data_IF_117419880564
#
_entry.id   IF_117419880564
#
_cell.length_a   1.000
_cell.length_b   1.000
_cell.length_c   1.000
_cell.angle_alpha   90.00
_cell.angle_beta   90.00
_cell.angle_gamma   90.00
#
_symmetry.space_group_name_H-M   'P 1'
#
loop_
_entity.id
_entity.type
_entity.pdbx_description
1 polymer ?
#
# COMPACT_ATOMS: atom_id res chain seq x y z
N UNK A 1 9.32 1.94 35.61
CA UNK A 1 10.84 1.60 35.57
C UNK A 1 10.35 -0.10 36.21
N UNK A 2 9.52 -0.31 37.11
CA UNK A 2 9.91 -1.77 37.82
C UNK A 2 9.23 -2.62 36.30
N UNK A 3 7.61 -2.30 35.69
CA UNK A 3 7.47 -3.48 34.67
C UNK A 3 8.08 -3.23 33.46
N UNK A 4 9.14 -2.29 33.10
CA UNK A 4 9.44 -2.07 31.66
C UNK A 4 10.60 -3.35 31.88
N UNK A 5 11.56 -3.41 33.24
CA UNK A 5 12.64 -3.59 33.68
C UNK A 5 12.36 -5.38 33.50
N UNK A 6 11.22 -5.48 34.37
CA UNK A 6 10.47 -7.17 33.72
C UNK A 6 10.43 -7.49 32.62
N UNK A 7 9.70 -6.89 31.95
CA UNK A 7 9.80 -6.94 30.62
C UNK A 7 10.84 -7.16 29.83
N UNK A 8 11.90 -6.36 29.86
CA UNK A 8 12.98 -6.07 29.52
C UNK A 8 13.80 -7.59 30.02
N UNK A 9 14.15 -7.88 30.92
CA UNK A 9 14.37 -9.20 31.53
C UNK A 9 13.51 -10.71 31.03
N UNK A 10 12.50 -10.76 30.80
CA UNK A 10 11.76 -11.48 29.98
C UNK A 10 12.09 -11.56 28.47
N UNK A 11 12.30 -10.71 27.76
CA UNK A 11 12.95 -10.45 26.37
C UNK A 11 14.01 -10.81 25.90
N UNK A 12 14.49 -10.05 26.76
CA UNK A 12 16.62 -10.27 26.87
C UNK A 12 16.72 -12.19 26.10
N UNK A 13 16.24 -13.13 26.14
CA UNK A 13 16.08 -14.47 25.67
C UNK A 13 15.86 -14.66 24.61
N UNK A 14 15.41 -13.65 23.66
CA UNK A 14 15.19 -12.89 21.89
C UNK A 14 16.06 -11.90 21.62
N UNK A 15 17.38 -12.02 21.76
CA UNK A 15 18.11 -10.89 21.22
C UNK A 15 17.77 -10.38 19.93
N UNK A 16 17.35 -9.10 19.43
CA UNK A 16 17.41 -8.43 18.19
C UNK A 16 18.70 -8.24 17.84
N UNK A 17 18.92 -8.70 16.34
CA UNK A 17 20.21 -8.73 15.74
C UNK A 17 20.50 -7.76 15.35
N UNK A 18 22.12 -7.57 15.72
CA UNK A 18 22.66 -5.86 15.16
C UNK A 18 22.08 -5.09 14.19
N UNK A 19 22.05 -5.62 12.73
CA UNK A 19 21.72 -4.91 11.92
C UNK A 19 20.15 -4.19 11.97
N UNK A 20 19.04 -5.02 12.74
CA UNK A 20 17.84 -4.38 13.26
C UNK A 20 17.74 -3.51 14.24
N UNK A 21 19.26 -3.73 15.14
CA UNK A 21 18.84 -2.78 16.17
C UNK A 21 19.36 -1.28 15.57
N UNK A 22 20.16 -1.68 14.61
CA UNK A 22 20.73 -0.19 13.64
C UNK A 22 19.28 0.43 13.23
N UNK A 23 19.33 -0.57 12.56
CA UNK A 23 17.88 0.47 11.65
C UNK A 23 16.53 0.40 12.70
N UNK A 24 16.37 0.17 13.61
CA UNK A 24 15.62 0.73 14.57
C UNK A 24 16.11 2.09 15.35
N UNK A 25 17.61 2.51 15.35
CA UNK A 25 18.00 3.85 15.67
C UNK A 25 17.75 4.70 14.32
N UNK A 26 17.52 4.65 13.05
CA UNK A 26 17.42 5.00 11.68
C UNK A 26 15.95 5.74 12.03
N UNK A 27 14.95 4.52 12.50
CA UNK A 27 13.78 4.79 12.29
C UNK A 27 13.55 5.88 13.51
N UNK A 28 14.13 5.68 14.46
CA UNK A 28 13.61 6.43 15.47
C UNK A 28 14.33 8.22 15.44
N UNK A 29 15.46 8.27 14.72
CA UNK A 29 16.16 9.60 13.98
C UNK A 29 14.93 10.29 13.20
N UNK A 30 13.86 8.90 12.26
CA UNK A 30 13.56 9.70 11.04
C UNK A 30 11.85 10.06 12.27
N UNK A 31 11.37 8.94 12.90
CA UNK A 31 10.01 9.58 13.88
C UNK A 31 10.44 11.15 14.41
N UNK A 32 11.54 10.65 15.04
CA UNK A 32 11.85 12.22 15.88
C UNK A 32 12.14 13.49 14.58
N UNK A 33 12.43 13.68 13.76
CA UNK A 33 12.80 14.54 12.71
C UNK A 33 11.45 14.92 12.24
N UNK A 34 10.28 14.07 12.23
CA UNK A 34 9.26 14.30 11.47
C UNK A 34 9.11 14.97 9.79
N UNK A 35 7.87 15.52 9.89
CA UNK A 35 7.79 16.14 8.61
C UNK A 35 6.81 17.57 8.99
N UNK A 36 6.91 18.30 8.07
CA UNK A 36 6.51 19.85 8.32
C UNK A 36 4.75 19.55 7.59
N UNK A 37 3.81 20.28 8.40
CA UNK A 37 2.59 20.49 7.84
C UNK A 37 1.95 21.79 7.52
N UNK A 38 1.72 22.11 6.56
CA UNK A 38 0.85 23.28 6.25
C UNK A 38 -0.78 22.87 6.92
N UNK A 39 -0.86 23.91 8.03
CA UNK A 39 -1.62 24.01 8.96
C UNK A 39 -3.00 24.89 8.42
N UNK A 40 -2.50 25.64 7.52
CA UNK A 40 -3.06 26.43 7.29
C UNK A 40 -4.17 26.03 6.16
N UNK A 41 -3.60 24.96 5.22
CA UNK A 41 -3.88 23.98 4.34
C UNK A 41 -5.23 23.31 5.16
N UNK A 42 -4.53 22.67 6.36
CA UNK A 42 -5.44 21.45 6.78
C UNK A 42 -6.76 22.47 7.23
N UNK A 43 -6.52 23.43 8.21
CA UNK A 43 -7.43 24.26 9.01
C UNK A 43 -8.76 24.61 7.91
N UNK A 44 -8.26 25.50 6.64
CA UNK A 44 -9.57 25.77 5.68
C UNK A 44 -9.98 24.41 5.04
N UNK A 45 -9.36 23.40 4.54
CA UNK A 45 -10.18 22.19 4.31
C UNK A 45 -10.70 21.36 4.88
N UNK A 46 -10.47 21.48 6.50
CA UNK A 46 -12.17 21.36 7.58
C UNK A 46 -12.73 22.18 7.11
N UNK A 47 -12.57 23.51 7.06
CA UNK A 47 -13.70 24.33 7.19
C UNK A 47 -14.61 24.64 5.89
N UNK A 48 -13.92 24.06 4.83
CA UNK A 48 -14.77 24.11 3.86
C UNK A 48 -15.88 22.62 3.51
N UNK A 49 -14.80 21.12 4.25
CA UNK A 49 -15.80 20.21 4.51
C UNK A 49 -16.75 20.29 5.45
N UNK A 50 -17.06 20.82 6.52
CA UNK A 50 -17.97 21.05 7.19
C UNK A 50 -18.87 22.31 6.47
N UNK A 51 -18.71 22.92 5.62
CA UNK A 51 -19.69 24.03 5.48
C UNK A 51 -20.29 23.22 4.11
N UNK A 52 -19.50 22.29 2.91
CA UNK A 52 -20.05 21.52 1.94
C UNK A 52 -21.14 20.43 2.61
N UNK A 53 -20.53 19.76 3.63
CA UNK A 53 -21.20 18.21 4.19
C UNK A 53 -22.71 19.77 4.77
N UNK A 54 -22.51 20.57 5.51
CA UNK A 54 -23.67 21.07 6.18
C UNK A 54 -24.87 21.15 5.14
N UNK A 55 -24.24 21.69 3.75
CA UNK A 55 -24.95 22.08 2.53
C UNK A 55 -25.88 20.58 2.40
N UNK A 56 -25.00 19.43 2.02
CA UNK A 56 -25.40 18.40 1.77
C UNK A 56 -26.35 17.53 2.70
N UNK A 57 -26.45 18.00 3.81
CA UNK A 57 -27.19 17.73 4.89
C UNK A 57 -28.83 18.12 4.34
N UNK A 58 -28.71 19.11 4.51
CA UNK A 58 -29.56 19.78 4.21
C UNK A 58 -30.48 20.09 2.95
N UNK A 59 -29.90 19.49 2.14
CA UNK A 59 -30.29 18.91 0.83
C UNK A 59 -30.89 17.98 0.67
N UNK A 60 -30.21 17.16 1.45
CA UNK A 60 -31.03 15.41 1.86
C UNK A 60 -32.06 15.54 2.67
N UNK A 61 -31.82 16.31 3.18
CA UNK A 61 -33.51 16.06 4.18
C UNK A 61 -34.89 16.98 3.34
N UNK A 62 -34.59 18.13 2.63
CA UNK A 62 -35.19 18.84 1.81
C UNK A 62 -36.15 17.68 0.62
N UNK A 63 -34.72 16.90 0.38
CA UNK A 63 -35.44 15.50 -0.96
C UNK A 63 -35.79 14.71 -0.20
N UNK A 64 -35.44 14.08 1.32
CA UNK A 64 -36.20 13.14 1.69
C UNK A 64 -37.06 13.06 2.75
N UNK A 65 -37.77 14.09 3.11
CA UNK A 65 -38.35 14.55 4.47
C UNK A 65 -37.74 13.68 5.48
N UNK A 66 -36.44 13.05 5.83
CA UNK A 66 -36.19 12.33 6.87
C UNK A 66 -34.70 13.48 7.79
N UNK A 67 -35.71 13.09 9.16
CA UNK A 67 -34.97 13.66 10.28
C UNK A 67 -33.63 13.14 9.98
N UNK A 68 -33.14 12.02 10.00
CA UNK A 68 -31.68 12.22 9.66
C UNK A 68 -31.51 10.91 8.38
N UNK A 69 -30.96 11.30 6.85
CA UNK A 69 -30.83 10.98 5.86
C UNK A 69 -29.25 10.51 6.14
N UNK A 70 -28.39 10.67 7.31
CA UNK A 70 -27.39 9.63 7.20
C UNK A 70 -27.53 8.84 7.95
N UNK A 71 -28.82 8.10 8.65
CA UNK A 71 -29.25 6.69 9.05
C UNK A 71 -29.46 5.76 7.63
N UNK A 72 -28.60 4.81 7.45
CA UNK A 72 -28.76 3.38 6.57
C UNK A 72 -30.14 3.28 6.58
N UNK A 73 -30.64 2.89 7.65
CA UNK A 73 -31.89 1.78 8.02
C UNK A 73 -33.26 2.87 7.20
N UNK A 74 -32.99 4.62 7.74
CA UNK A 74 -34.02 5.53 7.64
C UNK A 74 -33.95 5.46 5.70
N UNK A 75 -32.86 5.53 5.07
CA UNK A 75 -32.45 5.95 3.52
C UNK A 75 -32.70 4.42 2.96
N UNK A 76 -32.36 3.44 3.42
CA UNK A 76 -32.63 2.32 2.98
C UNK A 76 -34.59 2.80 2.45
N UNK A 77 -35.32 2.73 3.53
CA UNK A 77 -36.67 2.84 3.66
C UNK A 77 -37.25 3.40 2.62
N UNK A 78 -36.57 4.39 2.83
CA UNK A 78 -36.99 5.43 1.79
C UNK A 78 -36.46 5.52 -0.07
N UNK A 79 -35.45 4.93 0.30
CA UNK A 79 -35.37 4.34 -1.22
C UNK A 79 -36.03 3.48 -1.99
N UNK A 80 -36.70 2.55 -1.06
CA UNK A 80 -37.77 1.05 -1.35
C UNK A 80 -38.95 1.79 -1.62
N UNK A 81 -39.50 2.89 -0.73
CA UNK A 81 -40.83 3.48 -0.82
C UNK A 81 -40.77 4.00 -1.97
N UNK A 82 -40.31 5.07 -2.70
CA UNK A 82 -39.72 5.62 -3.88
C UNK A 82 -39.30 4.94 -4.82
N UNK A 83 -38.78 4.19 -5.03
CA UNK A 83 -38.50 3.41 -6.19
C UNK A 83 -39.25 1.77 -6.39
N UNK A 84 -39.86 1.59 -5.37
CA UNK A 84 -39.89 0.03 -5.43
C UNK A 84 -39.46 -0.56 -5.54
N UNK A 85 -37.38 -0.20 -5.57
CA UNK A 85 -36.65 -1.24 -5.82
C UNK A 85 -36.16 -1.71 -4.53
N UNK A 86 -36.24 -3.06 -4.17
CA UNK A 86 -35.50 -3.49 -2.70
C UNK A 86 -33.84 -3.34 -2.45
N UNK A 87 -33.85 -3.35 -1.48
CA UNK A 87 -32.26 -2.66 -1.05
C UNK A 87 -31.41 -3.62 -0.42
N UNK A 88 -30.99 -4.40 -0.57
CA UNK A 88 -30.25 -5.06 0.63
C UNK A 88 -29.14 -4.24 1.48
N UNK A 89 -28.09 -3.25 1.05
CA UNK A 89 -27.40 -2.94 1.96
C UNK A 89 -26.92 -1.46 0.42
N UNK A 90 -26.54 -0.39 1.60
CA UNK A 90 -25.87 0.87 1.07
C UNK A 90 -24.70 1.02 1.36
N UNK A 91 -24.06 -0.08 1.24
CA UNK A 91 -22.20 -0.08 1.51
C UNK A 91 -21.79 0.87 -0.41
N UNK A 92 -20.58 0.97 -0.24
CA UNK A 92 -20.20 1.71 -0.87
C UNK A 92 -20.32 0.35 -2.45
N UNK A 93 -20.28 -0.77 -2.41
CA UNK A 93 -20.31 -1.83 -3.34
C UNK A 93 -21.62 -1.94 -3.91
N UNK A 94 -22.42 -1.78 -3.43
CA UNK A 94 -24.29 -1.73 -3.58
C UNK A 94 -24.49 -0.78 -4.28
N UNK A 95 -24.22 0.34 -3.47
CA UNK A 95 -24.72 1.63 -4.39
C UNK A 95 -24.21 1.55 -5.82
N UNK A 96 -23.68 1.04 -6.38
CA UNK A 96 -23.80 0.84 -7.71
C UNK A 96 -24.99 0.24 -8.54
N UNK A 97 -25.08 -1.15 -7.89
CA UNK A 97 -26.10 -1.99 -7.94
C UNK A 97 -27.88 -1.30 -7.86
N UNK A 98 -28.35 -0.47 -7.03
CA UNK A 98 -29.19 0.26 -6.24
C UNK A 98 -29.35 1.32 -7.41
N UNK A 99 -28.52 2.17 -8.13
CA UNK A 99 -28.73 2.84 -9.06
C UNK A 99 -28.49 2.58 -10.44
N UNK A 100 -28.53 1.18 -11.15
CA UNK A 100 -28.50 0.35 -11.87
C UNK A 100 -29.97 0.06 -11.64
N UNK A 101 -30.28 -0.22 -10.57
CA UNK A 101 -31.93 -0.90 -10.13
C UNK A 101 -33.15 -0.31 -10.74
N UNK A 102 -32.85 1.24 -10.65
CA UNK A 102 -34.00 2.31 -10.60
C UNK A 102 -33.55 3.27 -11.41
N UNK A 103 -34.65 4.27 -12.08
CA UNK A 103 -34.19 5.06 -13.40
C UNK A 103 -34.86 6.29 -11.97
N UNK A 104 -35.00 6.70 -11.00
CA UNK A 104 -35.59 7.35 -10.39
C UNK A 104 -35.23 8.57 -9.93
N UNK A 105 -34.75 9.88 -10.61
CA UNK A 105 -33.68 10.87 -10.34
C UNK A 105 -33.64 11.00 -8.89
N UNK A 106 -34.48 11.48 -8.12
CA UNK A 106 -34.65 11.43 -6.55
C UNK A 106 -33.74 10.89 -5.67
N UNK A 107 -33.52 9.14 -5.92
CA UNK A 107 -32.91 7.99 -5.65
C UNK A 107 -31.23 8.18 -5.95
N UNK A 108 -31.03 8.65 -7.44
CA UNK A 108 -29.58 8.95 -8.03
C UNK A 108 -29.41 10.14 -6.94
N UNK A 109 -29.77 11.47 -7.56
CA UNK A 109 -29.37 12.44 -6.45
C UNK A 109 -29.01 12.29 -4.88
N UNK A 110 -29.91 11.65 -4.10
CA UNK A 110 -29.65 11.25 -2.95
C UNK A 110 -28.47 10.49 -2.43
N UNK A 111 -28.36 9.25 -3.37
CA UNK A 111 -27.03 8.55 -3.58
C UNK A 111 -25.44 9.56 -3.68
N UNK A 112 -26.01 10.07 -5.06
CA UNK A 112 -24.71 11.43 -4.86
C UNK A 112 -24.44 11.97 -3.73
N UNK A 113 -25.22 12.62 -3.40
CA UNK A 113 -25.62 13.17 -1.44
C UNK A 113 -24.71 12.59 -0.63
N UNK A 114 -26.02 11.12 -0.54
CA UNK A 114 -24.75 9.94 0.33
C UNK A 114 -23.38 9.83 0.21
N UNK A 115 -22.96 9.76 -0.79
CA UNK A 115 -21.70 9.43 -1.46
C UNK A 115 -20.46 10.70 -1.13
N UNK A 116 -20.38 12.03 -1.30
CA UNK A 116 -20.64 13.23 -0.53
C UNK A 116 -20.35 13.18 1.24
N UNK A 117 -21.15 12.83 1.33
CA UNK A 117 -21.29 12.69 2.96
C UNK A 117 -20.50 11.66 3.31
N UNK A 118 -20.34 10.78 2.99
CA UNK A 118 -19.77 9.17 3.67
C UNK A 118 -18.50 9.56 3.01
N UNK A 119 -17.37 10.53 2.15
CA UNK A 119 -16.60 11.13 2.55
C UNK A 119 -15.30 11.18 3.67
N UNK A 120 -14.76 10.15 4.07
CA UNK A 120 -13.79 10.80 5.00
C UNK A 120 -12.53 10.51 4.79
N UNK A 121 -12.08 10.91 3.93
CA UNK A 121 -10.71 10.93 3.68
C UNK A 121 -9.74 12.72 4.27
N UNK A 122 -11.02 13.62 4.48
CA UNK A 122 -10.95 15.15 5.56
C UNK A 122 -10.33 14.22 6.76
N UNK A 123 -10.74 13.11 7.43
CA UNK A 123 -10.43 12.73 8.24
C UNK A 123 -9.21 13.09 8.40
N UNK A 124 -7.89 13.03 7.87
CA UNK A 124 -6.81 13.22 7.64
C UNK A 124 -6.12 14.68 8.05
N UNK A 125 -6.66 15.59 7.12
CA UNK A 125 -6.51 17.26 8.40
C UNK A 125 -6.81 16.83 9.91
N UNK A 126 -7.98 16.39 10.28
CA UNK A 126 -8.34 16.46 11.63
C UNK A 126 -7.07 15.60 12.25
N UNK A 127 -6.38 14.67 11.95
CA UNK A 127 -5.42 13.96 12.29
C UNK A 127 -4.26 14.60 12.36
N UNK A 128 -3.83 15.38 10.90
CA UNK A 128 -2.84 16.38 11.57
C UNK A 128 -2.93 17.65 12.08
N UNK A 129 -3.85 18.08 12.22
CA UNK A 129 -4.38 18.94 13.22
C UNK A 129 -4.33 18.72 14.93
N UNK A 130 -4.65 17.48 15.05
CA UNK A 130 -4.52 16.98 16.35
C UNK A 130 -3.02 16.46 16.93
N UNK A 131 -2.18 16.52 15.60
CA UNK A 131 -0.84 15.27 16.25
C UNK A 131 0.53 16.51 15.89
N UNK A 132 0.21 18.05 15.18
CA UNK A 132 1.33 18.70 14.69
C UNK A 132 1.79 19.13 16.15
N UNK A 133 3.45 19.44 16.32
CA UNK A 133 3.91 19.97 17.32
C UNK A 133 3.97 21.54 17.11
N UNK A 134 4.29 22.34 18.11
CA UNK A 134 4.15 23.69 18.37
C UNK A 134 5.17 24.01 17.11
N UNK A 135 6.47 23.47 16.53
CA UNK A 135 7.26 23.37 15.63
C UNK A 135 6.76 23.54 14.27
N UNK A 136 5.37 23.55 14.09
CA UNK A 136 4.39 22.99 13.10
C UNK A 136 4.94 21.31 12.52
N UNK A 137 5.36 20.28 12.90
CA UNK A 137 5.88 18.62 12.63
C UNK A 137 5.31 17.96 13.04
N UNK A 138 4.82 17.26 12.46
CA UNK A 138 4.43 15.76 12.72
C UNK A 138 5.57 14.53 12.84
N UNK A 139 5.42 14.22 14.23
CA UNK A 139 6.54 12.97 14.35
C UNK A 139 5.68 11.91 15.14
N UNK A 140 6.49 10.68 14.65
CA UNK A 140 6.35 9.54 15.19
C UNK A 140 5.25 8.70 14.26
N UNK A 141 5.34 8.69 13.19
CA UNK A 141 4.13 8.60 12.01
C UNK A 141 4.71 7.04 11.14
N UNK A 142 6.00 6.56 11.65
CA UNK A 142 5.67 4.84 11.50
C UNK A 142 6.22 4.11 12.67
N UNK A 143 6.12 2.37 13.07
CA UNK A 143 5.86 2.00 13.91
C UNK A 143 6.82 0.69 13.22
N UNK A 144 8.12 0.70 13.73
CA UNK A 144 9.38 0.18 12.97
C UNK A 144 8.58 -1.72 14.21
N UNK A 145 8.80 -2.34 12.67
CA UNK A 145 7.94 -3.80 12.53
C UNK A 145 6.82 -4.41 12.97
N UNK A 146 6.09 -3.07 12.65
CA UNK A 146 4.73 -2.82 12.94
C UNK A 146 3.51 -4.04 12.30
N UNK A 147 4.20 -4.30 11.01
CA UNK A 147 3.26 -5.55 10.27
C UNK A 147 4.33 -7.00 11.08
N UNK A 148 3.53 -7.77 12.08
CA UNK A 148 3.99 -8.60 12.29
C UNK A 148 4.58 -10.21 11.71
N UNK A 149 3.66 -9.99 10.43
CA UNK A 149 4.46 -11.54 9.14
C UNK A 149 5.50 -11.17 8.94
N UNK A 150 5.90 -9.63 8.59
CA UNK A 150 7.04 -9.52 7.45
C UNK A 150 7.85 -8.56 8.08
N UNK A 151 7.91 -7.76 9.15
CA UNK A 151 8.63 -7.11 9.89
C UNK A 151 8.77 -5.39 8.59
N UNK A 152 7.54 -5.49 8.05
CA UNK A 152 7.40 -4.23 7.26
C UNK A 152 6.97 -3.01 8.61
N UNK A 153 7.15 -1.96 8.23
CA UNK A 153 6.61 -0.98 9.52
C UNK A 153 4.94 -0.65 8.95
N UNK A 154 4.29 0.16 10.49
CA UNK A 154 2.83 0.24 10.24
C UNK A 154 2.78 1.93 10.27
N UNK A 155 1.75 2.40 9.74
CA UNK A 155 1.73 3.47 9.49
C UNK A 155 1.01 4.07 11.50
N UNK A 156 1.64 5.33 11.41
CA UNK A 156 0.81 5.63 13.22
C UNK A 156 -0.07 6.90 12.22
N UNK A 157 -0.60 7.68 13.32
CA UNK A 157 -1.25 8.68 13.52
C UNK A 157 -1.79 9.23 12.27
N UNK A 158 -1.51 9.94 11.66
CA UNK A 158 -2.28 10.10 10.24
C UNK A 158 -2.07 9.13 9.14
N UNK A 159 -1.23 7.90 9.51
CA UNK A 159 -1.23 6.71 8.68
C UNK A 159 -0.90 6.96 7.12
N UNK A 160 0.16 7.42 7.16
CA UNK A 160 1.24 7.75 5.39
C UNK A 160 0.70 6.78 4.36
N UNK A 161 0.88 5.86 5.00
CA UNK A 161 0.73 4.59 3.95
C UNK A 161 -1.19 4.31 3.40
N UNK A 162 -1.70 4.57 3.79
CA UNK A 162 -3.43 4.82 3.44
C UNK A 162 -3.94 6.27 2.75
N UNK A 163 -2.87 6.83 2.13
CA UNK A 163 -2.96 8.37 2.17
C UNK A 163 -3.94 7.94 0.61
N UNK A 164 -4.92 8.99 0.43
CA UNK A 164 -5.27 8.58 -1.08
C UNK A 164 -4.06 9.38 -2.35
N UNK A 165 -4.10 8.79 -3.42
CA UNK A 165 -3.48 9.68 -4.55
C UNK A 165 -4.01 10.59 -5.34
N UNK A 166 -3.01 11.30 -5.56
CA UNK A 166 -3.63 12.48 -6.41
C UNK A 166 -3.35 11.98 -7.91
N UNK A 167 -4.45 12.14 -8.79
CA UNK A 167 -4.78 11.40 -10.44
C UNK A 167 -5.39 13.27 -10.75
N UNK A 168 -4.72 14.19 -10.17
CA UNK A 168 -5.45 15.43 -10.79
C UNK A 168 -4.05 15.95 -10.99
N UNK A 169 -3.86 16.50 -12.55
CA UNK A 169 -2.93 16.83 -13.28
C UNK A 169 -1.96 18.48 -12.21
N UNK A 170 -0.40 18.24 -12.23
CA UNK A 170 0.20 19.10 -11.42
C UNK A 170 -0.89 20.52 -11.34
N UNK A 171 -0.71 21.29 -12.72
CA UNK A 171 -1.53 22.84 -12.39
C UNK A 171 -2.74 22.85 -12.14
N UNK A 172 -3.87 21.77 -11.97
CA UNK A 172 -5.08 21.84 -11.61
C UNK A 172 -4.53 21.50 -9.41
N UNK A 173 -3.99 20.97 -9.61
CA UNK A 173 -3.66 20.23 -7.85
C UNK A 173 -2.84 21.72 -7.60
N UNK A 174 -2.14 22.54 -8.14
CA UNK A 174 -1.44 24.08 -7.35
C UNK A 174 -2.52 24.66 -7.57
N UNK A 175 -3.50 24.84 -8.90
CA UNK A 175 -5.13 26.15 -8.60
C UNK A 175 -5.55 25.32 -7.04
N UNK A 176 -6.10 24.18 -7.23
CA UNK A 176 -7.12 23.83 -6.01
C UNK A 176 -6.29 23.99 -4.76
N UNK A 177 -4.61 23.77 -4.39
CA UNK A 177 -4.37 23.82 -3.28
C UNK A 177 -4.19 25.27 -2.70
N UNK A 178 -3.84 25.88 -3.75
CA UNK A 178 -3.93 27.71 -3.51
C UNK A 178 -4.97 28.06 -2.79
N UNK A 179 -6.34 27.45 -3.65
CA UNK A 179 -7.65 28.36 -3.22
C UNK A 179 -7.91 28.00 -1.86
N UNK A 180 -7.74 26.55 -1.41
CA UNK A 180 -8.32 25.81 -0.09
C UNK A 180 -7.11 26.42 0.70
N UNK A 181 -5.86 27.00 0.74
CA UNK A 181 -4.88 27.91 1.39
C UNK A 181 -5.84 28.98 1.47
N UNK A 182 -6.13 29.72 0.83
CA UNK A 182 -6.81 31.10 0.80
C UNK A 182 -8.67 31.09 1.67
N UNK A 183 -8.73 29.83 1.41
CA UNK A 183 -10.19 29.57 2.09
C UNK A 183 -11.30 30.01 1.19
N UNK A 184 -10.71 30.15 -0.32
CA UNK A 184 -11.83 30.49 -1.56
C UNK A 184 -12.77 29.03 -1.74
N UNK A 185 -13.93 28.77 -1.37
CA UNK A 185 -14.94 27.88 -1.16
C UNK A 185 -15.57 28.41 -3.04
N UNK A 186 -15.37 29.67 -2.70
CA UNK A 186 -16.78 30.34 -4.09
C UNK A 186 -15.99 29.74 -5.67
N UNK A 187 -14.77 29.84 -5.69
CA UNK A 187 -13.86 29.80 -6.95
C UNK A 187 -13.64 28.32 -7.00
N UNK A 188 -13.05 27.57 -5.99
CA UNK A 188 -13.20 26.29 -6.08
C UNK A 188 -14.24 25.20 -6.44
N UNK A 189 -15.97 25.93 -6.18
CA UNK A 189 -16.76 24.87 -6.65
C UNK A 189 -17.24 25.75 -8.05
N UNK A 190 -16.49 26.86 -8.29
CA UNK A 190 -16.70 27.27 -10.09
C UNK A 190 -15.92 26.52 -10.53
N UNK A 191 -14.66 25.89 -10.09
CA UNK A 191 -13.37 24.97 -11.03
C UNK A 191 -13.33 23.32 -11.00
N UNK A 192 -13.94 23.49 -9.60
CA UNK A 192 -13.97 21.53 -9.51
C UNK A 192 -15.31 21.26 -9.09
N UNK A 193 -16.21 20.19 -9.74
CA UNK A 193 -17.46 19.75 -9.54
C UNK A 193 -17.51 19.19 -8.55
N UNK A 194 -16.30 18.51 -7.90
CA UNK A 194 -16.31 17.48 -6.66
C UNK A 194 -15.77 17.95 -5.66
N UNK A 195 -15.72 19.05 -4.66
CA UNK A 195 -15.12 19.56 -4.09
C UNK A 195 -14.15 18.87 -2.82
N UNK A 196 -15.42 17.71 -2.51
CA UNK A 196 -14.70 17.10 -1.66
C UNK A 196 -13.85 15.55 -1.76
N UNK A 197 -13.66 15.60 -3.32
CA UNK A 197 -12.95 14.71 -4.44
C UNK A 197 -11.72 15.46 -4.15
N UNK A 198 -11.45 16.75 -4.39
CA UNK A 198 -10.26 17.86 -4.23
C UNK A 198 -9.47 18.15 -3.17
N UNK A 199 -10.27 18.45 -2.04
CA UNK A 199 -9.79 18.25 -0.79
C UNK A 199 -9.24 16.47 -0.57
N UNK A 200 -9.88 15.57 -0.57
CA UNK A 200 -9.06 14.19 -0.74
C UNK A 200 -7.93 14.13 -1.83
N UNK A 201 -7.67 14.51 -2.62
CA UNK A 201 -6.53 14.61 -3.55
C UNK A 201 -5.57 15.63 -3.26
N UNK A 202 -5.76 16.78 -2.50
CA UNK A 202 -4.50 17.41 -1.22
C UNK A 202 -4.34 17.19 -0.25
N UNK A 203 -4.37 16.23 0.26
CA UNK A 203 -3.93 15.64 1.62
C UNK A 203 -2.66 15.48 1.75
N UNK A 204 -1.87 14.94 0.32
CA UNK A 204 -0.37 14.71 0.38
C UNK A 204 -0.18 15.74 0.45
N UNK A 205 -0.73 16.93 -0.31
CA UNK A 205 0.14 18.17 -0.33
C UNK A 205 0.48 19.55 0.92
N UNK A 206 -0.43 18.61 1.67
CA UNK A 206 0.01 19.13 3.12
C UNK A 206 1.34 18.88 3.79
N UNK A 207 1.90 17.84 3.34
CA UNK A 207 3.08 17.98 4.17
C UNK A 207 4.03 18.34 3.05
N UNK A 208 4.80 19.27 3.85
CA UNK A 208 5.95 20.45 3.43
C UNK A 208 7.14 20.24 3.81
N UNK A 209 8.29 20.28 3.41
CA UNK A 209 9.70 20.40 3.59
C UNK A 209 10.03 22.33 4.39
N UNK A 210 10.75 22.06 5.36
CA UNK A 210 10.94 23.15 6.14
C UNK A 210 11.31 24.42 5.53
N UNK A 211 11.22 25.46 5.51
CA UNK A 211 11.86 26.52 4.81
C UNK A 211 13.52 26.78 4.36
N UNK A 212 13.68 27.21 2.76
CA UNK A 212 14.84 26.72 2.17
C UNK A 212 15.09 25.23 2.08
N UNK A 213 14.68 24.45 2.10
CA UNK A 213 14.35 23.00 1.77
C UNK A 213 13.25 22.53 0.63
N UNK A 214 13.38 21.51 0.21
CA UNK A 214 12.33 20.66 -0.95
C UNK A 214 12.87 19.43 -0.45
N UNK A 215 11.65 18.50 -0.75
CA UNK A 215 11.85 17.27 -1.23
C UNK A 215 12.21 16.76 -2.16
N UNK A 216 13.09 15.31 -1.67
CA UNK A 216 13.60 14.54 -3.26
C UNK A 216 12.67 13.38 -2.21
N UNK A 217 11.90 12.58 -3.69
CA UNK A 217 11.32 10.97 -3.45
C UNK A 217 11.56 10.32 -4.27
N UNK A 218 12.01 9.37 -3.52
CA UNK A 218 12.51 8.40 -4.78
C UNK A 218 11.91 7.16 -4.03
N UNK A 219 11.01 6.06 -5.06
CA UNK A 219 10.63 4.81 -5.18
C UNK A 219 10.60 3.74 -5.81
N UNK A 220 10.94 2.56 -5.00
CA UNK A 220 11.92 1.67 -5.57
C UNK A 220 10.60 1.13 -7.17
N UNK A 221 11.40 0.54 -8.06
CA UNK A 221 10.02 0.68 -9.29
C UNK A 221 10.10 -0.67 -9.20
N UNK A 222 9.01 -1.77 -8.87
CA UNK A 222 8.11 -3.12 -8.76
C UNK A 222 9.06 -3.61 -7.97
N UNK A 223 9.64 -3.19 -6.70
CA UNK A 223 10.42 -4.24 -6.05
C UNK A 223 9.81 -5.23 -5.68
N UNK A 224 8.94 -5.45 -5.23
CA UNK A 224 7.91 -7.00 -5.06
C UNK A 224 8.00 -8.03 -6.38
N UNK A 225 7.92 -7.46 -7.65
CA UNK A 225 7.66 -7.65 -8.51
C UNK A 225 9.38 -8.11 -9.09
N UNK A 226 10.65 -7.79 -8.63
CA UNK A 226 11.96 -7.54 -8.83
C UNK A 226 12.61 -9.09 -8.15
N UNK A 227 11.89 -8.63 -6.66
CA UNK A 227 12.34 -9.94 -5.75
C UNK A 227 11.69 -10.91 -5.91
N UNK A 228 10.47 -11.14 -6.56
CA UNK A 228 9.47 -12.38 -6.66
C UNK A 228 10.94 -13.27 -7.93
N UNK A 229 10.57 -12.39 -8.61
CA UNK A 229 11.53 -12.97 -9.88
C UNK A 229 13.01 -13.33 -9.51
N UNK A 230 13.94 -12.54 -8.66
CA UNK A 230 15.28 -13.22 -8.04
C UNK A 230 15.10 -14.17 -7.42
N UNK A 231 13.92 -14.69 -6.53
CA UNK A 231 14.07 -15.61 -5.35
C UNK A 231 13.06 -16.76 -6.18
N UNK A 232 12.57 -16.71 -7.21
CA UNK A 232 12.32 -17.55 -8.13
C UNK A 232 13.17 -17.77 -9.69
N UNK A 233 14.18 -17.63 -9.47
CA UNK A 233 14.92 -17.53 -10.64
C UNK A 233 14.55 -16.94 -12.01
N UNK A 234 12.95 -16.43 -12.23
CA UNK A 234 12.27 -16.61 -13.63
C UNK A 234 13.16 -15.98 -14.19
N UNK A 235 14.09 -16.74 -15.19
CA UNK A 235 14.90 -15.56 -16.23
C UNK A 235 14.33 -14.57 -17.06
N UNK A 236 13.22 -14.55 -17.93
CA UNK A 236 12.76 -13.58 -18.82
C UNK A 236 12.57 -12.55 -17.82
N UNK A 237 12.17 -12.43 -16.92
CA UNK A 237 11.87 -11.32 -15.69
C UNK A 237 13.05 -10.40 -15.47
N UNK A 238 14.00 -11.22 -14.99
CA UNK A 238 15.32 -11.14 -14.76
C UNK A 238 16.05 -10.47 -15.93
N UNK A 239 16.03 -10.97 -17.01
CA UNK A 239 15.93 -9.90 -18.49
C UNK A 239 15.20 -8.61 -18.81
N UNK A 240 13.83 -8.60 -18.28
CA UNK A 240 13.43 -7.17 -18.52
C UNK A 240 13.70 -6.58 -17.68
N UNK A 241 14.15 -7.17 -16.33
CA UNK A 241 14.00 -6.11 -15.33
C UNK A 241 15.97 -5.32 -15.35
N UNK A 242 16.75 -6.38 -15.90
CA UNK A 242 18.32 -5.50 -15.88
C UNK A 242 18.07 -4.84 -17.68
N UNK A 243 17.15 -5.28 -17.96
CA UNK A 243 16.94 -3.92 -19.51
C UNK A 243 16.33 -2.90 -19.63
N UNK A 244 14.88 -2.60 -19.69
CA UNK A 244 13.70 -1.87 -19.89
C UNK A 244 13.13 -1.76 -18.77
N UNK A 245 13.50 -2.83 -17.40
CA UNK A 245 12.55 -2.55 -16.41
C UNK A 245 10.53 -2.54 -17.10
N UNK A 246 9.89 -2.48 -17.93
CA UNK A 246 8.55 -2.42 -18.38
C UNK A 246 8.09 -3.59 -18.12
N UNK A 247 7.80 -3.98 -17.24
CA UNK A 247 7.09 -5.78 -16.81
C UNK A 247 5.45 -5.73 -17.25
N UNK A 248 5.00 -4.88 -17.05
CA UNK A 248 3.44 -4.69 -17.54
C UNK A 248 3.40 -5.30 -18.89
N UNK A 249 4.24 -5.08 -20.04
CA UNK A 249 4.42 -5.03 -21.29
C UNK A 249 4.64 -6.30 -21.74
N UNK A 250 6.17 -6.37 -21.00
CA UNK A 250 6.37 -7.79 -21.14
C UNK A 250 5.39 -9.43 -20.85
N UNK A 251 5.04 -8.83 -19.58
CA UNK A 251 4.19 -9.87 -18.96
C UNK A 251 3.06 -10.21 -20.22
N UNK A 252 2.73 -9.31 -21.06
CA UNK A 252 1.39 -9.14 -21.78
C UNK A 252 2.23 -10.03 -23.51
N UNK A 253 3.24 -9.64 -23.72
CA UNK A 253 3.81 -10.05 -24.75
C UNK A 253 4.31 -11.75 -24.14
N UNK A 254 4.47 -12.03 -22.72
CA UNK A 254 4.94 -13.49 -22.93
C UNK A 254 3.69 -13.97 -22.34
N UNK A 255 2.67 -13.84 -21.87
CA UNK A 255 0.97 -14.53 -21.68
C UNK A 255 1.05 -14.40 -22.94
N UNK A 256 0.53 -14.01 -24.10
CA UNK A 256 -0.34 -13.60 -25.66
C UNK A 256 0.64 -14.15 -26.81
N UNK A 257 1.95 -14.82 -26.19
CA UNK A 257 3.04 -14.65 -27.32
C UNK A 257 2.92 -13.79 -28.54
N UNK A 258 3.32 -12.44 -28.09
CA UNK A 258 3.12 -11.58 -28.68
C UNK A 258 4.99 -11.35 -29.29
N UNK A 259 4.94 -10.44 -30.02
CA UNK A 259 6.63 -9.78 -30.46
C UNK A 259 6.99 -9.30 -29.28
N UNK A 260 8.04 -9.03 -28.91
CA UNK A 260 9.04 -8.47 -28.00
C UNK A 260 8.97 -6.97 -28.58
N UNK A 261 8.62 -6.49 -27.40
CA UNK A 261 8.38 -4.71 -28.09
C UNK A 261 6.93 -4.20 -28.71
N UNK A 262 6.62 -5.54 -29.30
CA UNK A 262 4.83 -5.13 -29.49
C UNK A 262 4.06 -4.63 -28.79
N UNK A 263 3.99 -4.68 -27.39
CA UNK A 263 2.79 -3.75 -26.26
C UNK A 263 3.35 -2.02 -26.36
N UNK A 264 2.81 -1.55 -26.12
CA UNK A 264 2.99 0.11 -25.70
C UNK A 264 2.33 0.68 -24.47
N UNK A 265 2.96 1.18 -23.78
CA UNK A 265 1.86 2.36 -23.24
C UNK A 265 0.73 3.02 -23.91
N UNK A 266 -0.40 2.64 -23.30
CA UNK A 266 -2.22 2.92 -23.86
C UNK A 266 -2.44 1.68 -24.17
N UNK A 267 -1.77 0.63 -24.57
CA UNK A 267 -2.07 -0.99 -25.24
C UNK A 267 -3.11 -1.56 -24.41
N UNK A 268 -4.23 -1.89 -24.80
CA UNK A 268 -5.44 -2.26 -24.40
C UNK A 268 -4.39 -3.97 -23.48
N UNK A 269 -3.50 -4.62 -24.50
CA UNK A 269 -3.04 -5.97 -23.79
C UNK A 269 -2.31 -5.23 -22.78
N UNK A 270 -1.17 -4.11 -22.74
CA UNK A 270 -0.74 -3.78 -21.29
C UNK A 270 -1.43 -3.55 -20.12
N UNK A 271 -2.81 -3.42 -20.03
CA UNK A 271 -3.78 -3.46 -19.08
C UNK A 271 -3.94 -4.41 -18.96
N UNK A 272 -4.20 -5.75 -19.62
CA UNK A 272 -3.97 -7.03 -18.91
C UNK A 272 -2.94 -7.70 -18.19
N UNK A 273 -1.51 -7.32 -18.99
CA UNK A 273 -0.26 -7.26 -18.16
C UNK A 273 -0.41 -6.18 -16.81
N UNK A 274 -0.71 -5.72 -16.78
CA UNK A 274 -0.72 -4.73 -15.37
C UNK A 274 -1.60 -5.75 -14.17
N UNK A 275 -2.88 -6.15 -15.13
CA UNK A 275 -4.32 -6.53 -13.92
C UNK A 275 -3.22 -8.05 -13.09
N UNK A 276 -2.59 -8.65 -14.20
CA UNK A 276 -2.37 -9.84 -13.77
C UNK A 276 -1.06 -10.10 -12.68
N UNK A 277 0.17 -8.60 -13.48
CA UNK A 277 1.40 -8.89 -12.47
C UNK A 277 0.74 -8.36 -10.89
N UNK A 278 -0.10 -7.65 -10.80
CA UNK A 278 -1.07 -7.08 -9.42
C UNK A 278 -1.43 -7.91 -9.02
N UNK A 279 -2.72 -9.10 -9.49
CA UNK A 279 -2.76 -10.27 -8.93
C UNK A 279 -2.43 -11.49 -8.75
N UNK A 280 -1.91 -11.66 -9.61
CA UNK A 280 -1.50 -12.99 -9.67
C UNK A 280 0.28 -13.87 -9.48
N UNK A 281 0.77 -12.46 -8.90
CA UNK A 281 2.31 -13.12 -8.19
C UNK A 281 2.11 -13.96 -6.44
N UNK A 282 1.63 -13.93 -6.07
CA UNK A 282 1.25 -14.96 -4.74
C UNK A 282 -0.25 -15.57 -4.88
N UNK A 283 0.19 -16.69 -6.13
CA UNK A 283 -1.11 -17.22 -6.12
C UNK A 283 -2.68 -17.45 -6.42
N UNK A 284 -3.10 -15.82 -6.51
CA UNK A 284 -4.24 -15.46 -6.88
C UNK A 284 -5.10 -16.16 -8.17
N UNK A 285 -5.84 -15.60 -8.71
CA UNK A 285 -7.08 -16.25 -9.46
C UNK A 285 -8.07 -15.27 -9.71
N UNK A 286 -9.10 -15.82 -10.34
CA UNK A 286 -10.33 -14.70 -10.69
C UNK A 286 -10.64 -13.95 -9.68
N UNK A 287 -10.80 -14.75 -8.52
CA UNK A 287 -11.19 -13.76 -7.18
C UNK A 287 -10.54 -12.62 -7.17
N UNK A 288 -9.12 -12.29 -7.41
CA UNK A 288 -8.12 -11.45 -7.09
C UNK A 288 -8.17 -10.53 -8.17
N UNK A 289 -8.05 -11.12 -9.47
CA UNK A 289 -8.50 -9.89 -10.31
C UNK A 289 -9.81 -9.52 -10.69
N UNK A 290 -10.47 -9.98 -10.12
CA UNK A 290 -12.02 -8.99 -9.55
C UNK A 290 -11.60 -8.20 -8.58
N UNK A 291 -10.93 -8.67 -7.40
CA UNK A 291 -11.17 -7.61 -6.43
C UNK A 291 -9.88 -6.57 -6.88
N UNK A 292 -9.12 -6.47 -7.83
CA UNK A 292 -7.87 -5.58 -8.17
C UNK A 292 -8.55 -4.45 -9.35
N UNK A 293 -9.72 -4.81 -9.30
CA UNK A 293 -10.67 -4.23 -10.45
C UNK A 293 -10.62 -4.52 -12.11
N UNK A 294 -10.35 -5.84 -12.46
CA UNK A 294 -10.32 -6.07 -13.56
C UNK A 294 -11.22 -5.71 -14.18
N UNK A 295 -12.69 -6.27 -13.74
CA UNK A 295 -13.52 -5.34 -14.80
C UNK A 295 -14.09 -4.29 -15.06
N UNK A 296 -13.72 -3.28 -13.80
CA UNK A 296 -13.76 -1.49 -14.10
C UNK A 296 -12.68 -1.20 -14.95
N UNK A 297 -12.00 -2.45 -15.16
CA UNK A 297 -10.76 -1.84 -16.06
C UNK A 297 -11.26 -1.98 -17.22
N UNK A 298 -12.32 -3.18 -17.76
CA UNK A 298 -12.97 -2.93 -19.63
C UNK A 298 -12.56 -4.84 -19.56
N UNK A 299 -12.13 -5.60 -18.63
CA UNK A 299 -12.40 -6.95 -18.94
C UNK A 299 -13.05 -7.60 -18.51
N UNK A 300 -13.50 -8.32 -19.88
CA UNK A 300 -14.37 -9.35 -19.65
C UNK A 300 -14.45 -10.63 -18.34
N UNK A 301 -15.30 -10.83 -17.82
CA UNK A 301 -15.30 -11.98 -16.93
C UNK A 301 -14.90 -13.70 -17.14
N UNK A 302 -15.56 -13.81 -18.93
CA UNK A 302 -15.03 -14.76 -19.14
C UNK A 302 -13.31 -14.72 -20.12
N UNK A 303 -12.29 -13.75 -19.95
CA UNK A 303 -11.31 -13.67 -20.33
C UNK A 303 -10.24 -13.92 -18.98
N UNK A 304 -10.88 -14.01 -17.55
CA UNK A 304 -9.96 -13.60 -16.23
C UNK A 304 -9.70 -15.43 -16.23
N UNK A 305 -10.25 -16.34 -16.67
CA UNK A 305 -9.56 -17.41 -16.10
C UNK A 305 -8.52 -18.01 -17.38
N UNK A 306 -9.07 -17.49 -18.17
CA UNK A 306 -7.63 -17.53 -19.54
C UNK A 306 -6.63 -16.95 -19.49
N UNK A 307 -6.41 -15.43 -18.82
CA UNK A 307 -5.71 -14.87 -18.50
C UNK A 307 -4.75 -15.33 -17.15
N UNK A 308 -5.25 -16.19 -16.27
CA UNK A 308 -4.74 -16.67 -14.83
C UNK A 308 -4.19 -17.91 -15.58
N UNK A 309 -4.17 -18.51 -16.57
CA UNK A 309 -3.91 -20.10 -16.41
C UNK A 309 -2.47 -19.31 -17.91
N UNK A 310 -2.84 -18.43 -18.57
CA UNK A 310 -1.24 -17.77 -19.14
C UNK A 310 -0.28 -16.90 -18.64
N UNK A 311 -0.61 -16.30 -17.77
CA UNK A 311 0.04 -15.98 -16.59
C UNK A 311 0.74 -17.12 -16.02
N UNK A 312 0.32 -18.32 -15.38
CA UNK A 312 1.06 -18.94 -14.79
C UNK A 312 1.31 -20.04 -15.84
N UNK A 313 1.65 -20.12 -17.21
CA UNK A 313 1.99 -20.94 -18.17
C UNK A 313 3.48 -19.98 -18.38
N UNK A 314 3.32 -18.64 -18.36
CA UNK A 314 4.08 -17.60 -18.78
C UNK A 314 5.54 -17.49 -17.82
N UNK A 315 4.92 -17.83 -16.19
CA UNK A 315 6.33 -17.54 -14.58
C UNK A 315 6.11 -19.13 -14.40
N UNK A 316 6.79 -19.76 -15.01
CA UNK A 316 6.82 -21.29 -14.33
C UNK A 316 7.80 -21.50 -13.20
N UNK A 317 8.86 -21.08 -13.40
CA UNK A 317 10.08 -20.65 -11.84
C UNK A 317 8.96 -20.27 -10.75
N UNK A 318 8.34 -19.00 -10.60
CA UNK A 318 7.35 -18.31 -10.22
C UNK A 318 6.19 -19.48 -9.06
N UNK A 319 5.32 -20.00 -9.96
CA UNK A 319 4.80 -21.40 -9.85
C UNK A 319 5.56 -22.30 -8.98
N UNK A 320 6.38 -23.13 -9.75
CA UNK A 320 7.23 -23.95 -9.26
C UNK A 320 7.92 -23.20 -7.27
N UNK A 321 8.36 -22.04 -7.34
CA UNK A 321 8.43 -21.65 -6.46
C UNK A 321 7.28 -21.66 -5.19
N UNK A 322 6.33 -21.15 -5.53
CA UNK A 322 5.21 -21.52 -4.59
C UNK A 322 4.72 -22.84 -4.07
N UNK A 323 5.02 -23.82 -5.14
CA UNK A 323 4.91 -25.38 -4.34
C UNK A 323 6.28 -25.89 -3.80
N UNK A 324 7.36 -25.65 -4.12
CA UNK A 324 8.50 -26.07 -3.36
C UNK A 324 8.73 -25.61 -2.12
N UNK A 325 7.68 -24.07 -1.61
CA UNK A 325 8.06 -23.58 -0.92
C UNK A 325 6.65 -24.30 0.56
N UNK A 326 5.37 -24.40 -0.09
CA UNK A 326 4.97 -25.49 0.10
C UNK A 326 5.04 -26.72 0.67
N UNK A 327 5.95 -27.83 0.28
CA UNK A 327 6.32 -28.90 0.44
C UNK A 327 7.54 -28.72 1.25
N UNK A 328 8.11 -27.47 1.42
CA UNK A 328 9.38 -27.38 2.35
C UNK A 328 8.91 -27.10 3.75
N UNK A 329 7.59 -26.13 3.64
CA UNK A 329 6.76 -25.93 4.95
C UNK A 329 6.08 -27.19 5.62
N UNK A 330 5.49 -27.92 4.89
CA UNK A 330 5.28 -29.08 4.83
C UNK A 330 6.13 -30.27 6.12
N UNK A 331 6.97 -30.20 5.06
CA UNK A 331 7.95 -31.38 5.53
C UNK A 331 9.02 -30.71 6.56
N UNK A 332 9.20 -29.66 6.82
CA UNK A 332 9.76 -28.67 8.15
C UNK A 332 9.15 -28.76 9.55
N UNK A 333 7.39 -29.02 9.09
CA UNK A 333 6.30 -29.23 9.98
C UNK A 333 6.33 -30.43 11.07
N UNK A 334 6.76 -31.19 9.74
CA UNK A 334 6.12 -32.90 10.00
C UNK A 334 7.50 -33.45 10.30
N UNK A 335 9.00 -33.08 9.85
CA UNK A 335 10.03 -33.91 10.27
C UNK A 335 10.64 -33.16 11.29
N UNK A 336 10.78 -32.24 11.48
CA UNK A 336 11.51 -31.53 12.38
C UNK A 336 12.07 -30.66 11.51
N UNK A 337 12.92 -31.30 10.76
CA UNK A 337 14.17 -31.38 9.94
C UNK A 337 14.58 -29.92 9.17
N UNK A 338 16.06 -29.07 9.65
CA UNK A 338 16.43 -27.83 8.65
C UNK A 338 15.86 -28.37 7.19
N UNK A 339 15.34 -27.52 6.43
CA UNK A 339 14.76 -27.38 4.82
C UNK A 339 15.35 -26.07 4.32
N UNK A 340 16.63 -26.57 3.37
CA UNK A 340 17.02 -25.23 3.09
C UNK A 340 15.99 -24.67 1.46
N UNK A 341 15.89 -23.73 1.28
CA UNK A 341 15.19 -23.02 0.17
C UNK A 341 16.25 -22.35 -0.56
N UNK A 342 16.01 -21.72 -2.11
CA UNK A 342 17.04 -20.90 -2.71
C UNK A 342 17.36 -19.57 -1.82
N UNK A 343 18.44 -18.96 -2.33
CA UNK A 343 19.14 -17.75 -2.15
C UNK A 343 19.04 -17.84 -0.60
N UNK A 344 20.23 -18.92 -0.18
CA UNK A 344 20.57 -18.86 1.68
C UNK A 344 19.47 -19.05 2.72
N UNK A 345 18.02 -19.21 2.06
CA UNK A 345 16.74 -19.32 3.08
C UNK A 345 16.77 -20.32 3.64
N UNK A 346 16.26 -20.67 4.99
CA UNK A 346 16.23 -21.33 5.23
C UNK A 346 15.27 -21.80 6.26
N UNK A 347 14.53 -22.66 6.39
CA UNK A 347 12.93 -23.18 7.90
C UNK A 347 13.98 -24.02 8.37
N UNK A 348 13.34 -23.77 9.73
CA UNK A 348 13.43 -24.73 10.95
C UNK A 348 12.71 -24.49 11.43
N UNK A 349 12.07 -25.62 12.27
CA UNK A 349 11.26 -26.12 13.60
C UNK A 349 12.13 -25.78 14.75
N UNK A 350 11.79 -25.31 16.25
CA UNK A 350 12.66 -25.23 17.00
C UNK A 350 11.42 -25.38 18.18
N UNK A 351 11.14 -26.61 19.25
CA UNK A 351 9.70 -26.45 19.82
C UNK A 351 8.47 -25.92 19.06
N UNK A 352 7.75 -24.79 19.77
CA UNK A 352 6.27 -24.14 19.12
C UNK A 352 6.68 -22.93 18.09
N UNK A 353 8.01 -22.78 17.48
CA UNK A 353 8.28 -22.02 16.61
C UNK A 353 9.07 -22.77 15.20
N UNK A 354 8.40 -21.79 14.18
CA UNK A 354 9.32 -22.41 12.98
C UNK A 354 9.66 -21.12 12.37
N UNK A 355 11.04 -21.08 12.40
CA UNK A 355 11.51 -19.93 11.41
C UNK A 355 12.26 -19.72 10.22
N UNK A 356 11.69 -19.03 9.42
CA UNK A 356 12.41 -18.87 7.96
C UNK A 356 13.03 -17.96 7.88
N UNK A 357 14.07 -18.19 7.58
CA UNK A 357 15.60 -17.80 8.03
C UNK A 357 15.49 -16.83 6.53
N UNK A 358 15.32 -15.25 6.06
CA UNK A 358 15.61 -15.05 4.79
C UNK A 358 17.13 -15.04 4.12
N UNK A 359 17.28 -14.15 3.17
CA UNK A 359 18.31 -13.97 2.28
C UNK A 359 19.37 -13.09 3.36
N UNK A 360 19.26 -12.04 3.92
CA UNK A 360 20.18 -11.11 5.01
C UNK A 360 20.04 -11.71 5.91
N UNK A 361 19.54 -12.68 6.78
CA UNK A 361 19.93 -13.52 7.73
C UNK A 361 18.97 -13.40 8.58
N UNK A 362 18.00 -12.18 8.08
CA UNK A 362 16.42 -11.88 9.61
C UNK A 362 16.14 -12.99 9.58
N UNK A 363 14.82 -13.43 10.55
CA UNK A 363 14.37 -14.80 10.25
C UNK A 363 12.57 -14.06 10.82
N UNK A 364 11.57 -14.74 9.64
CA UNK A 364 10.16 -14.84 10.05
C UNK A 364 9.68 -15.92 11.06
N UNK A 365 9.30 -15.77 11.60
CA UNK A 365 8.84 -16.30 12.68
C UNK A 365 6.90 -17.02 13.00
N UNK A 366 6.80 -18.15 13.07
CA UNK A 366 5.62 -18.77 12.80
C UNK A 366 4.65 -19.38 14.08
N UNK A 367 4.45 -19.40 15.24
CA UNK A 367 3.83 -20.11 16.25
C UNK A 367 2.70 -21.00 15.99
N UNK A 368 3.77 -22.26 16.77
CA UNK A 368 2.87 -23.19 16.86
C UNK A 368 2.62 -23.93 15.17
N UNK A 369 3.20 -23.99 14.20
CA UNK A 369 2.84 -24.35 13.16
C UNK A 369 2.14 -26.06 13.10
N UNK A 370 1.23 -26.04 12.38
CA UNK A 370 0.85 -27.36 12.16
C UNK A 370 0.05 -27.79 11.09
N UNK A 371 0.16 -29.40 10.19
CA UNK A 371 -0.79 -29.95 9.09
C UNK A 371 -1.68 -30.08 9.83
N UNK A 372 -3.12 -29.65 9.47
CA UNK A 372 -4.31 -29.88 10.28
C UNK A 372 -4.91 -31.52 9.54
N UNK A 373 -6.17 -31.89 10.10
CA UNK A 373 -6.69 -32.76 9.57
C UNK A 373 -7.53 -33.07 8.34
N UNK A 374 -7.75 -31.60 7.72
CA UNK A 374 -7.64 -31.33 6.34
C UNK A 374 -6.76 -31.29 5.14
N UNK A 375 -5.63 -31.19 6.10
CA UNK A 375 -4.47 -31.15 5.18
C UNK A 375 -3.99 -29.10 4.84
N UNK A 376 -4.83 -28.83 5.62
CA UNK A 376 -4.48 -27.57 5.45
C UNK A 376 -2.85 -27.04 6.24
N UNK A 377 -2.19 -26.02 6.41
CA UNK A 377 -0.96 -25.53 6.84
C UNK A 377 -1.98 -24.50 7.86
N UNK A 378 -1.41 -24.76 9.20
CA UNK A 378 -1.78 -23.34 10.24
C UNK A 378 -0.70 -22.96 11.38
N UNK A 379 -0.87 -21.93 11.70
CA UNK A 379 -0.29 -21.14 12.69
C UNK A 379 -1.25 -20.39 13.27
N UNK A 380 -0.29 -20.25 14.55
CA UNK A 380 -0.87 -19.35 15.58
C UNK A 380 -0.33 -17.29 15.58
N UNK A 381 -1.04 -16.66 15.44
CA UNK A 381 -0.77 -15.29 15.01
C UNK A 381 -2.39 -13.99 15.17
N UNK A 382 -1.61 -12.59 14.95
CA UNK A 382 -2.83 -12.10 15.12
C UNK A 382 -3.43 -11.86 13.90
N UNK A 383 -4.95 -12.36 13.84
CA UNK A 383 -6.02 -12.35 12.50
C UNK A 383 -6.47 -10.68 12.25
N UNK A 384 -6.18 -10.35 11.32
CA UNK A 384 -5.89 -8.99 10.31
C UNK A 384 -7.33 -8.35 10.96
N UNK A 385 -8.81 -9.14 10.64
CA UNK A 385 -9.99 -8.41 10.82
C UNK A 385 -10.26 -8.82 12.17
N UNK A 386 -10.11 -8.68 13.34
CA UNK A 386 -10.31 -8.74 14.57
C UNK A 386 -9.40 -8.31 15.43
N UNK A 387 -8.22 -8.33 15.08
CA UNK A 387 -6.80 -8.24 15.75
C UNK A 387 -6.35 -8.85 16.80
N UNK A 388 -7.54 -9.77 17.28
CA UNK A 388 -7.34 -11.23 18.13
C UNK A 388 -6.38 -11.70 17.65
N UNK A 389 -5.83 -12.53 18.84
CA UNK A 389 -4.67 -13.97 18.49
C UNK A 389 -5.38 -14.89 18.28
N UNK A 390 -5.19 -15.25 16.99
CA UNK A 390 -5.69 -16.98 16.76
C UNK A 390 -5.16 -17.45 15.72
N UNK A 391 -5.67 -18.93 15.16
CA UNK A 391 -5.63 -19.72 14.51
C UNK A 391 -5.44 -19.11 12.91
N UNK A 392 -4.42 -19.08 12.25
CA UNK A 392 -4.15 -18.58 10.82
C UNK A 392 -3.92 -19.35 10.09
N UNK A 393 -4.81 -19.80 8.86
CA UNK A 393 -4.43 -20.55 7.59
C UNK A 393 -3.73 -20.10 6.54
N UNK A 394 -2.66 -21.20 5.87
CA UNK A 394 -1.86 -20.23 5.23
C UNK A 394 -1.42 -21.47 3.90
N UNK A 395 -1.04 -21.38 3.20
CA UNK A 395 -0.58 -22.03 2.10
C UNK A 395 0.81 -21.47 1.13
N UNK A 396 1.91 -22.56 0.87
CA UNK A 396 2.53 -22.04 -0.25
C UNK A 396 2.92 -20.54 -0.99
N UNK A 397 1.82 -20.32 -1.54
CA UNK A 397 1.84 -18.82 -2.22
C UNK A 397 1.93 -17.81 -1.33
N UNK A 398 1.03 -18.08 0.07
CA UNK A 398 1.24 -16.58 0.97
C UNK A 398 2.55 -16.72 1.61
N UNK A 399 2.96 -18.04 1.91
CA UNK A 399 4.35 -17.89 2.52
C UNK A 399 5.29 -17.28 1.51
N UNK A 400 5.47 -17.40 0.33
CA UNK A 400 6.22 -16.79 -0.94
C UNK A 400 6.02 -15.31 -0.57
N UNK A 401 4.69 -14.66 -0.54
CA UNK A 401 4.02 -13.44 -0.61
C UNK A 401 4.72 -12.87 0.81
N UNK A 402 5.21 -13.35 2.51
CA UNK A 402 5.26 -12.85 3.52
C UNK A 402 7.51 -12.94 3.19
N UNK A 403 7.73 -13.68 2.54
CA UNK A 403 9.40 -13.91 1.61
C UNK A 403 9.44 -12.55 1.06
N UNK A 404 8.70 -12.47 0.02
CA UNK A 404 8.92 -11.26 -0.89
C UNK A 404 8.31 -10.04 -0.30
N UNK A 405 7.61 -9.52 0.29
CA UNK A 405 7.27 -8.45 1.23
C UNK A 405 8.61 -8.41 2.31
N UNK A 406 8.75 -9.22 2.71
CA UNK A 406 9.86 -8.80 3.89
C UNK A 406 11.35 -8.65 3.40
N UNK A 407 11.48 -9.50 2.48
CA UNK A 407 12.68 -9.13 1.60
C UNK A 407 12.69 -7.66 0.60
N UNK A 408 11.82 -7.60 0.25
CA UNK A 408 11.50 -6.14 -0.29
C UNK A 408 11.67 -4.97 1.09
N UNK A 409 11.35 -5.23 1.84
CA UNK A 409 11.76 -4.13 3.47
C UNK A 409 13.09 -4.13 3.60
N UNK A 410 13.58 -5.42 3.79
CA UNK A 410 15.01 -5.52 3.93
C UNK A 410 15.67 -4.88 2.49
N UNK A 411 15.73 -4.73 1.52
CA UNK A 411 15.84 -3.80 0.54
C UNK A 411 16.16 -2.01 0.85
N UNK A 412 15.01 -2.12 1.58
CA UNK A 412 14.50 -0.50 1.87
C UNK A 412 15.52 -0.16 2.91
N UNK A 413 15.42 -1.09 3.90
CA UNK A 413 16.54 -0.37 5.08
C UNK A 413 17.91 -0.74 4.78
N UNK A 414 18.25 -1.63 3.98
CA UNK A 414 19.71 -1.16 3.10
C UNK A 414 19.89 0.48 2.30
N UNK A 415 18.89 0.91 1.42
CA UNK A 415 18.38 1.84 1.22
C UNK A 415 18.98 2.78 2.38
N UNK A 416 18.00 2.99 3.40
CA UNK A 416 18.05 4.28 4.34
C UNK A 416 19.46 4.24 4.66
N UNK A 417 19.87 3.11 5.42
CA UNK A 417 21.51 2.73 5.61
C UNK A 417 22.17 3.76 4.39
N UNK A 418 21.97 3.63 3.35
CA UNK A 418 23.05 4.09 2.66
C UNK A 418 22.66 5.88 2.43
N UNK A 419 21.71 6.75 2.11
CA UNK A 419 20.43 7.85 2.57
C UNK A 419 21.10 8.55 3.02
N UNK A 420 21.02 7.88 4.76
CA UNK A 420 21.43 8.91 5.85
C UNK A 420 22.76 8.94 5.84
N UNK A 421 23.70 8.11 5.61
CA UNK A 421 24.97 7.82 5.57
C UNK A 421 25.70 9.21 4.41
N UNK A 422 25.06 9.30 3.19
CA UNK A 422 25.53 10.19 2.33
C UNK A 422 25.02 11.56 2.65
N UNK A 423 23.89 11.65 3.92
CA UNK A 423 23.51 13.11 4.22
C UNK A 423 21.90 13.39 3.46
N UNK A 424 21.10 12.87 3.06
CA UNK A 424 20.02 12.52 2.97
C UNK A 424 19.00 12.38 3.94
N UNK A 425 18.64 13.39 4.50
CA UNK A 425 17.84 13.46 5.81
C UNK A 425 16.58 12.60 5.76
N UNK A 426 16.21 11.79 5.89
CA UNK A 426 15.03 11.14 5.67
C UNK A 426 13.84 11.04 6.95
N UNK A 427 12.84 12.07 6.27
CA UNK A 427 11.50 12.85 6.92
C UNK A 427 10.43 11.59 7.01
N UNK A 428 10.12 11.10 6.03
CA UNK A 428 9.27 9.77 6.42
C UNK A 428 9.18 8.66 5.30
N UNK A 429 8.68 7.51 4.88
CA UNK A 429 8.48 6.69 4.33
C UNK A 429 7.24 5.70 3.83
N UNK A 430 6.72 5.71 2.87
CA UNK A 430 5.84 4.89 2.68
C UNK A 430 5.85 3.60 1.86
N UNK A 431 5.50 2.40 2.41
CA UNK A 431 6.30 1.04 1.35
C UNK A 431 6.94 1.08 1.46
N UNK A 432 7.71 1.38 -0.02
CA UNK A 432 9.06 1.03 -0.49
C UNK A 432 9.39 2.37 -1.22
N UNK A 433 8.68 3.57 -0.84
CA UNK A 433 9.24 4.98 -1.40
C UNK A 433 10.22 5.35 0.20
N UNK A 434 10.99 6.35 -0.24
CA UNK A 434 11.64 7.49 0.72
C UNK A 434 11.64 8.76 0.50
N UNK A 435 11.29 9.95 1.84
CA UNK A 435 10.93 11.01 1.66
C UNK A 435 12.00 11.76 1.91
N UNK A 436 12.98 12.71 1.35
CA UNK A 436 13.98 13.24 2.14
C UNK A 436 13.87 14.58 2.11
N UNK A 437 14.31 15.60 2.85
CA UNK A 437 14.00 16.89 2.91
C UNK A 437 15.31 17.16 2.91
N UNK A 438 15.70 17.98 1.93
CA UNK A 438 17.36 18.44 1.35
C UNK A 438 17.40 20.01 1.18
N UNK A 439 18.44 20.67 1.21
CA UNK A 439 18.28 22.23 1.02
C UNK A 439 18.51 22.06 -0.43
N UNK A 440 17.33 23.49 -0.57
CA UNK A 440 17.07 23.75 -2.44
C UNK A 440 18.67 24.06 -2.82
N UNK A 441 19.22 23.02 -4.19
CA UNK A 441 20.14 23.58 -4.83
C UNK A 441 21.50 22.46 -4.20
N UNK A 442 21.30 21.44 -3.20
CA UNK A 442 22.20 20.66 -2.77
C UNK A 442 21.28 19.25 -3.26
N UNK A 443 22.32 18.47 -3.75
CA UNK A 443 22.15 16.84 -4.03
C UNK A 443 20.59 17.32 -5.35
N UNK A 444 20.48 16.17 -5.41
CA UNK A 444 19.81 15.42 -6.97
C UNK A 444 18.60 14.69 -6.59
N UNK A 445 17.35 14.27 -7.27
CA UNK A 445 16.68 13.16 -7.67
C UNK A 445 16.99 11.92 -8.10
N UNK A 446 18.01 12.20 -9.24
CA UNK A 446 19.38 11.12 -10.03
C UNK A 446 20.29 10.48 -8.78
N UNK A 447 21.00 11.80 -7.97
CA UNK A 447 21.93 10.55 -6.86
C UNK A 447 21.18 10.27 -5.78
N UNK A 448 20.08 10.41 -5.72
CA UNK A 448 19.09 9.91 -4.73
C UNK A 448 18.87 8.46 -5.25
N UNK A 449 18.24 8.55 -5.93
CA UNK A 449 17.94 7.02 -7.06
C UNK A 449 18.77 6.36 -7.51
N UNK A 450 19.52 7.10 -7.77
CA UNK A 450 21.54 5.98 -7.89
C UNK A 450 21.61 5.47 -6.44
N UNK A 451 21.57 5.75 -5.25
CA UNK A 451 22.02 5.41 -4.28
C UNK A 451 21.13 4.59 -3.43
N UNK A 452 19.80 4.17 -3.59
CA UNK A 452 18.25 3.48 -3.86
C UNK A 452 18.73 2.10 -4.43
N UNK A 453 19.35 2.50 -6.09
CA UNK A 453 19.18 1.58 -6.76
C UNK A 453 20.75 0.83 -6.92
N UNK A 454 21.69 1.05 -5.66
CA UNK A 454 22.78 0.21 -5.45
C UNK A 454 22.50 -1.41 -5.37
N UNK A 455 23.54 -1.99 -5.81
CA UNK A 455 23.58 -3.66 -5.46
C UNK A 455 23.77 -3.91 -4.04
N UNK A 456 22.71 -4.57 -3.64
CA UNK A 456 22.70 -5.29 -2.27
C UNK A 456 23.83 -6.64 -2.21
N UNK A 457 24.67 -6.27 -1.25
CA UNK A 457 25.70 -7.58 -0.97
C UNK A 457 25.03 -9.10 -0.68
N UNK A 458 24.17 -9.30 0.22
CA UNK A 458 22.67 -10.38 0.36
C UNK A 458 22.40 -10.63 -0.60
N UNK A 459 22.01 -10.28 -1.44
CA UNK A 459 21.28 -10.17 -2.56
C UNK A 459 22.10 -9.72 -4.06
N UNK A 460 23.01 -10.79 -4.28
CA UNK A 460 23.69 -11.06 -5.96
C UNK A 460 22.78 -10.93 -7.23
N UNK A 461 23.17 -9.80 -7.65
CA UNK A 461 22.12 -10.21 -9.23
C UNK A 461 20.40 -9.86 -8.94
N UNK A 462 20.37 -9.10 -7.74
CA UNK A 462 19.19 -8.48 -7.90
C UNK A 462 19.06 -7.00 -8.60
N UNK A 463 18.32 -6.99 -9.42
CA UNK A 463 18.21 -5.29 -10.03
C UNK A 463 17.39 -4.42 -9.20
N UNK A 464 17.80 -4.15 -8.68
CA UNK A 464 17.12 -2.78 -8.29
C UNK A 464 17.63 -1.35 -8.76
N UNK A 465 16.30 -0.90 -8.72
CA UNK A 465 16.07 0.47 -9.70
C UNK A 465 14.77 1.18 -9.03
N UNK A 466 15.02 2.70 -8.89
CA UNK A 466 14.23 3.43 -7.83
C UNK A 466 14.30 4.67 -8.64
N UNK A 467 12.73 5.06 -8.93
CA UNK A 467 12.32 6.77 -9.86
C UNK A 467 12.84 7.78 -8.49
N UNK A 468 13.08 8.73 -9.02
CA UNK A 468 12.77 10.12 -7.93
C UNK A 468 12.85 11.18 -8.73
N UNK A 469 11.89 11.80 -7.41
CA UNK A 469 11.57 13.42 -8.39
C UNK A 469 11.89 14.24 -7.19
N UNK A 470 11.98 15.60 -7.34
CA UNK A 470 11.75 16.57 -6.12
C UNK A 470 10.38 17.18 -6.13
N UNK A 471 9.94 17.99 -5.37
CA UNK A 471 8.75 18.44 -5.06
C UNK A 471 9.06 19.43 -4.00
N UNK A 472 8.56 20.76 -4.09
CA UNK A 472 7.87 21.65 -2.99
C UNK A 472 6.98 21.31 -1.96
N UNK A 473 5.86 20.32 -1.98
CA UNK A 473 5.69 19.47 -1.15
C UNK A 473 5.14 17.93 -1.33
N UNK A 474 4.78 17.58 -0.86
CA UNK A 474 4.69 15.80 -0.94
C UNK A 474 3.38 15.46 -2.05
N UNK A 475 3.70 14.86 -3.00
CA UNK A 475 2.74 14.51 -3.48
C UNK A 475 3.22 12.79 -4.55
N UNK A 476 2.62 12.21 -4.38
CA UNK A 476 2.76 10.50 -5.78
C UNK A 476 2.64 10.80 -7.43
N UNK A 477 3.93 10.87 -8.03
CA UNK A 477 4.17 10.75 -9.14
C UNK A 477 2.86 9.52 -10.33
#
# INVERSE_FOLDING_TARGET
VVTERAIRKRLQKFPVIPSEHDLWIIDQHINDRGVGVDTVLAENAVAIDQIVKARLLDAAKELTGLDNPKSAAQLKSWIEEVSGFEVESLNKKMIGDVRSGTDNEEVHAMLDIRQGLAKTSTEKYNAMLRTVCPDGRIRGLTQFCGAARTGRWAGRLVQMQNLPQNKMPDSELDAARRLVREGDLETLEMLFDDTAGTLSQLIRTAFIPKPGCRFIVADFSAIEARVLAWLADEEWRMDVFNTHGKIYEASAEQMFHLPKGSVKKGDPMRQKGKIAELALGYGGSVGAMKSMGALAMGLEESELKPIVNSWRAANKSITKFWWDTDAAVRRCITTQAPVDLPHGMRLRKQGPLMRLRLPNGRELSYVKPRVDGDDNITYEGTIQSSGGWGRIESYGPKFVENIVQATARDCLAEAMFRLEAAGFPIVFHVHDEVICEVPIGVSSAEELGALMGQPISWAPNLPLRADAYECEYYRKD
#
